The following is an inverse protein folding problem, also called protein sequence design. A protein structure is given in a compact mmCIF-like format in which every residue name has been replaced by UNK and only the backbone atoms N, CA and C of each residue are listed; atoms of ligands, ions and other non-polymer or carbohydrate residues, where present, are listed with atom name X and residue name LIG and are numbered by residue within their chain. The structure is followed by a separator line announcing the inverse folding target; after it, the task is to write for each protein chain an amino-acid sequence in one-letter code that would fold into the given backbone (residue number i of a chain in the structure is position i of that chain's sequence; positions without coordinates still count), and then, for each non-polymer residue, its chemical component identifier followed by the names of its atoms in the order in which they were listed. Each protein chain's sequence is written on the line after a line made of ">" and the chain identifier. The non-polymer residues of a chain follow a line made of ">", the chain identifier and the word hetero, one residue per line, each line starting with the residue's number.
data_IF_834428628427
#
_entry.id   IF_834428628427
#
_cell.length_a   1.000
_cell.length_b   1.000
_cell.length_c   1.000
_cell.angle_alpha   90.00
_cell.angle_beta   90.00
_cell.angle_gamma   90.00
#
_symmetry.space_group_name_H-M   'P 1'
#
loop_
_entity.id
_entity.type
_entity.pdbx_description
1 polymer ?
#
# COMPACT_ATOMS: atom_id res chain seq x y z
N UNK A 1 18.17 7.32 -5.09
CA UNK A 1 19.59 7.60 -4.50
C UNK A 1 18.97 9.07 -3.49
N UNK A 2 18.36 10.55 -4.28
CA UNK A 2 18.28 11.64 -3.68
C UNK A 2 16.92 11.25 -2.60
N UNK A 3 15.98 10.50 -3.09
CA UNK A 3 15.03 10.08 -1.74
C UNK A 3 14.98 9.18 -0.57
N UNK A 4 16.07 8.46 -1.14
CA UNK A 4 16.26 7.56 0.38
C UNK A 4 16.76 8.47 1.19
N UNK A 5 16.23 7.98 2.80
CA UNK A 5 16.68 8.61 4.02
C UNK A 5 18.09 8.75 4.37
N UNK A 6 18.55 10.22 4.60
CA UNK A 6 18.05 11.29 4.58
C UNK A 6 17.55 11.89 2.89
N UNK A 7 16.24 12.02 3.04
CA UNK A 7 15.96 12.09 1.78
C UNK A 7 16.15 13.99 1.23
N UNK A 8 16.82 14.27 0.73
CA UNK A 8 17.43 15.49 -0.22
C UNK A 8 16.24 16.23 -1.61
N UNK A 9 15.16 15.50 -2.10
CA UNK A 9 14.17 15.92 -3.04
C UNK A 9 13.27 14.92 -2.81
N UNK A 10 11.98 15.68 -2.69
CA UNK A 10 10.62 15.10 -2.29
C UNK A 10 9.92 14.98 -3.70
N UNK A 11 9.35 13.51 -4.11
CA UNK A 11 8.70 13.06 -5.06
C UNK A 11 7.52 14.37 -5.41
N UNK A 12 7.28 15.19 -4.75
CA UNK A 12 5.58 15.79 -4.83
C UNK A 12 4.41 15.39 -5.66
N UNK A 13 3.15 16.20 -5.71
CA UNK A 13 2.22 15.98 -5.68
C UNK A 13 2.19 15.11 -7.73
N UNK A 14 3.10 15.87 -8.20
CA UNK A 14 3.30 16.00 -9.53
C UNK A 14 3.91 14.10 -9.57
N UNK A 15 5.30 13.50 -9.49
CA UNK A 15 5.67 12.57 -9.17
C UNK A 15 4.43 11.11 -8.80
N UNK A 16 4.11 11.43 -7.51
CA UNK A 16 3.14 10.29 -7.54
C UNK A 16 1.83 10.40 -8.07
N UNK A 17 1.37 11.35 -8.69
CA UNK A 17 -0.05 11.37 -9.47
C UNK A 17 0.93 10.99 -10.86
N UNK A 18 1.82 10.82 -11.24
CA UNK A 18 2.26 10.72 -12.83
C UNK A 18 2.42 9.24 -12.76
N UNK A 19 3.26 8.34 -11.68
CA UNK A 19 3.21 7.23 -11.77
C UNK A 19 2.16 6.89 -10.89
N UNK A 20 0.99 6.92 -10.45
CA UNK A 20 0.00 6.41 -10.17
C UNK A 20 -1.03 6.30 -11.38
N UNK A 21 -1.28 7.14 -12.08
CA UNK A 21 -1.60 7.53 -13.78
C UNK A 21 -0.93 5.93 -14.55
N UNK A 22 0.31 5.95 -14.54
CA UNK A 22 1.39 5.32 -15.69
C UNK A 22 1.11 3.76 -14.72
N UNK A 23 0.85 3.62 -13.90
CA UNK A 23 0.52 2.18 -13.13
C UNK A 23 -0.42 1.62 -13.52
N UNK A 24 -1.83 2.60 -13.36
CA UNK A 24 -3.05 2.04 -13.63
C UNK A 24 -3.41 1.88 -15.11
N UNK A 25 -2.29 2.71 -16.07
CA UNK A 25 -2.51 2.30 -17.78
C UNK A 25 -1.75 1.36 -18.13
N UNK A 26 -0.64 0.97 -17.30
CA UNK A 26 0.00 -0.41 -17.71
C UNK A 26 -0.94 -1.60 -17.09
N UNK A 27 -1.75 -1.50 -16.18
CA UNK A 27 -2.60 -2.47 -16.18
C UNK A 27 -3.44 -2.67 -16.60
N UNK A 28 -4.50 -1.18 -17.44
CA UNK A 28 -5.22 -1.63 -18.50
C UNK A 28 -4.81 -2.02 -19.93
N UNK A 29 -3.71 -1.73 -20.38
CA UNK A 29 -2.74 -1.80 -21.35
C UNK A 29 -2.57 -3.60 -21.48
N UNK A 30 -1.83 -4.32 -20.45
CA UNK A 30 -1.48 -5.50 -20.01
C UNK A 30 -2.74 -6.14 -20.14
N UNK A 31 -3.65 -5.69 -19.61
CA UNK A 31 -4.62 -7.36 -19.52
C UNK A 31 -5.76 -7.11 -21.19
N UNK A 32 -5.40 -5.90 -21.99
CA UNK A 32 -5.52 -5.95 -23.09
C UNK A 32 -4.72 -6.96 -23.87
N UNK A 33 -3.39 -6.73 -24.04
CA UNK A 33 -2.62 -7.60 -24.88
C UNK A 33 -2.63 -8.97 -24.44
N UNK A 34 -2.58 -9.61 -23.68
CA UNK A 34 -2.51 -10.97 -23.39
C UNK A 34 -3.54 -11.83 -23.14
N UNK A 35 -4.49 -11.92 -23.85
CA UNK A 35 -5.34 -13.04 -24.20
C UNK A 35 -5.43 -13.85 -22.80
N UNK A 36 -6.06 -13.20 -21.86
CA UNK A 36 -6.40 -13.61 -20.49
C UNK A 36 -5.12 -13.68 -19.57
N UNK A 37 -4.15 -14.04 -19.82
CA UNK A 37 -2.94 -14.32 -18.96
C UNK A 37 -2.58 -13.25 -18.11
N UNK A 38 -2.21 -11.48 -18.54
CA UNK A 38 -2.20 -10.66 -17.41
C UNK A 38 -3.51 -10.06 -17.32
N UNK A 39 -3.77 -10.03 -16.09
CA UNK A 39 -4.80 -9.84 -15.29
C UNK A 39 -4.65 -8.71 -14.82
N UNK A 40 -5.85 -8.02 -15.03
CA UNK A 40 -5.93 -6.17 -14.65
C UNK A 40 -5.45 -6.43 -13.24
N UNK A 41 -5.90 -7.31 -12.44
CA UNK A 41 -5.44 -7.15 -10.56
C UNK A 41 -4.32 -7.23 -10.21
N UNK A 42 -3.11 -7.39 -11.19
CA UNK A 42 -1.85 -7.56 -10.82
C UNK A 42 -1.10 -6.35 -10.37
N UNK A 43 -1.34 -4.87 -11.14
CA UNK A 43 -1.45 -4.04 -10.13
C UNK A 43 -1.48 -3.66 -9.12
N UNK A 44 -3.13 -3.46 -8.61
CA UNK A 44 -3.71 -3.41 -7.79
C UNK A 44 -3.13 -4.45 -6.66
N UNK A 45 -2.36 -6.12 -6.93
CA UNK A 45 -1.85 -6.36 -5.93
C UNK A 45 -0.34 -6.19 -5.42
N UNK A 46 0.15 -5.62 -6.91
CA UNK A 46 1.61 -5.01 -6.21
C UNK A 46 1.58 -3.54 -5.30
N UNK A 47 0.38 -3.14 -5.43
CA UNK A 47 -0.26 -1.42 -4.98
C UNK A 47 -0.79 -2.29 -3.53
N UNK A 48 -1.05 -3.07 -3.16
CA UNK A 48 -2.48 -3.42 -2.12
C UNK A 48 -2.25 -3.18 -1.17
N UNK A 49 -0.89 -3.13 -0.54
CA UNK A 49 -0.20 -2.57 0.62
C UNK A 49 -0.69 -0.62 1.26
N UNK A 50 -0.34 0.14 -0.12
CA UNK A 50 -1.02 1.30 -0.40
C UNK A 50 -2.23 1.58 0.00
N UNK A 51 -3.00 1.02 -1.51
CA UNK A 51 -4.31 0.54 -1.06
C UNK A 51 -5.18 0.63 0.00
N UNK A 52 -4.53 -0.55 0.50
CA UNK A 52 -4.80 -0.40 1.78
C UNK A 52 -4.87 0.62 2.77
N UNK A 53 -3.64 1.15 3.09
CA UNK A 53 -3.41 2.16 3.83
C UNK A 53 -4.19 2.85 3.55
N UNK A 54 -4.54 3.35 2.60
CA UNK A 54 -5.10 4.51 2.25
C UNK A 54 -6.78 4.30 2.56
N UNK A 55 -7.06 3.22 2.04
CA UNK A 55 -8.79 2.93 2.45
C UNK A 55 -9.19 3.09 3.76
N UNK A 56 -8.33 1.91 4.23
CA UNK A 56 -8.34 1.83 6.02
C UNK A 56 -8.10 2.83 6.97
N UNK A 57 -7.06 4.12 6.40
CA UNK A 57 -7.08 5.15 7.15
C UNK A 57 -8.12 6.62 7.11
N UNK A 58 -8.50 6.06 5.32
CA UNK A 58 -9.86 7.28 5.29
C UNK A 58 -11.13 6.64 5.82
N UNK A 59 -11.17 5.19 5.66
CA UNK A 59 -12.72 5.03 6.60
C UNK A 59 -12.68 5.30 7.98
N UNK A 60 -11.47 4.87 8.58
CA UNK A 60 -11.50 5.29 10.16
C UNK A 60 -11.62 6.69 10.64
N UNK A 61 -11.00 7.42 9.75
CA UNK A 61 -11.10 8.81 9.85
C UNK A 61 -12.64 9.25 9.78
N UNK A 62 -13.42 8.74 8.34
CA UNK A 62 -14.40 8.68 8.08
C UNK A 62 -15.31 8.16 9.46
N UNK A 63 -15.52 7.50 9.75
CA UNK A 63 -16.08 6.86 11.06
C UNK A 63 -15.72 7.47 11.88
N UNK A 64 -15.27 8.14 12.42
CA UNK A 64 -14.85 8.83 13.81
C UNK A 64 -15.25 10.38 13.33
N UNK A 65 -16.08 10.73 12.40
CA UNK A 65 -16.27 11.98 11.82
C UNK A 65 -15.64 13.09 12.26
N UNK A 66 -14.09 12.86 11.51
CA UNK A 66 -13.06 13.36 11.19
C UNK A 66 -13.44 13.93 9.75
N UNK A 67 -12.60 15.83 10.02
CA UNK A 67 -12.58 16.33 8.38
C UNK A 67 -11.81 15.59 7.60
N UNK A 68 -11.91 14.89 7.04
CA UNK A 68 -11.15 13.65 5.73
C UNK A 68 -10.13 14.09 4.53
N UNK A 69 -10.67 15.48 4.32
CA UNK A 69 -10.35 16.41 3.38
C UNK A 69 -8.95 17.48 4.40
N UNK A 70 -8.82 17.21 5.67
CA UNK A 70 -7.96 17.83 6.26
C UNK A 70 -6.68 17.35 6.53
N UNK A 71 -5.26 17.97 6.23
CA UNK A 71 -4.08 17.41 6.91
C UNK A 71 -3.75 16.68 7.93
N UNK A 72 -3.35 15.57 7.88
CA UNK A 72 -3.29 14.41 8.71
C UNK A 72 -1.65 13.53 8.92
N UNK A 73 -1.68 13.14 10.07
CA UNK A 73 -0.09 12.25 10.39
C UNK A 73 -0.55 11.07 10.86
N UNK A 74 -1.66 9.93 10.22
CA UNK A 74 -2.18 8.93 10.85
C UNK A 74 -2.31 7.99 9.94
N UNK A 75 -1.46 7.93 8.67
CA UNK A 75 -1.28 6.66 7.84
C UNK A 75 -0.60 5.92 8.77
N UNK A 76 -0.78 4.34 8.62
CA UNK A 76 -0.11 3.51 8.93
C UNK A 76 1.71 3.51 9.34
N UNK A 77 2.18 3.91 8.56
CA UNK A 77 3.41 3.99 8.16
C UNK A 77 3.68 5.37 8.62
N UNK A 78 2.67 6.41 9.01
CA UNK A 78 3.03 7.80 9.46
C UNK A 78 3.36 7.59 11.02
N UNK A 79 2.38 6.54 11.99
CA UNK A 79 2.53 6.47 13.03
C UNK A 79 3.54 5.26 13.31
N UNK A 80 3.86 4.27 12.32
CA UNK A 80 5.12 3.79 12.88
C UNK A 80 6.60 4.58 13.11
N UNK A 81 6.34 5.48 12.33
CA UNK A 81 7.35 6.57 12.50
C UNK A 81 6.84 7.37 13.55
N UNK A 82 5.60 7.62 14.33
CA UNK A 82 5.36 8.03 15.63
C UNK A 82 5.67 7.73 16.73
N UNK A 83 5.47 6.04 16.84
CA UNK A 83 5.41 4.65 17.86
C UNK A 83 7.49 5.08 17.55
N UNK A 84 8.32 5.86 17.29
CA UNK A 84 9.76 5.76 17.58
C UNK A 84 10.40 4.81 16.19
N UNK A 85 9.61 4.23 15.38
CA UNK A 85 10.89 3.23 14.25
C UNK A 85 11.04 4.72 13.54
N UNK A 86 12.45 4.30 12.39
CA UNK A 86 12.71 5.25 11.75
C UNK A 86 12.46 5.05 10.36
N UNK A 87 12.80 6.15 9.65
CA UNK A 87 12.42 6.01 8.10
C UNK A 87 12.60 5.15 7.69
N UNK A 88 14.46 5.11 8.14
CA UNK A 88 14.79 3.71 7.13
C UNK A 88 14.23 2.37 7.48
N UNK A 89 13.76 2.29 8.61
CA UNK A 89 13.31 0.65 8.94
C UNK A 89 11.64 0.52 8.12
N UNK A 90 11.08 1.78 8.17
CA UNK A 90 9.71 1.69 7.71
C UNK A 90 9.70 1.79 6.33
N UNK A 91 10.64 2.29 5.50
CA UNK A 91 11.14 2.53 4.26
C UNK A 91 11.19 0.64 3.74
N UNK A 92 12.43 0.30 4.95
CA UNK A 92 12.55 -1.25 3.89
C UNK A 92 11.46 -2.45 4.40
N UNK A 93 10.76 -2.30 5.61
CA UNK A 93 9.64 -2.81 5.70
C UNK A 93 8.76 -2.66 4.87
N UNK A 94 8.06 -1.73 3.89
CA UNK A 94 7.38 -1.35 2.87
C UNK A 94 7.73 -1.76 1.93
N UNK A 95 9.32 -1.98 1.62
CA UNK A 95 10.02 -2.65 0.36
C UNK A 95 9.79 -4.48 0.39
N UNK A 96 10.05 -5.08 1.43
CA UNK A 96 10.11 -5.97 1.70
C UNK A 96 8.68 -6.88 1.65
N UNK A 97 7.31 -5.72 1.45
CA UNK A 97 5.85 -6.21 1.72
C UNK A 97 5.75 -6.26 0.11
N UNK A 98 6.54 -5.11 -0.43
CA UNK A 98 6.36 -4.52 -2.06
C UNK A 98 6.63 -6.29 -2.52
N UNK A 99 8.26 -6.67 -2.36
CA UNK A 99 8.85 -7.46 -3.22
C UNK A 99 7.80 -8.86 -2.89
N UNK A 100 6.86 -8.99 -1.40
CA UNK A 100 6.46 -10.42 -1.38
C UNK A 100 4.59 -9.82 -2.20
N UNK A 101 4.50 -8.97 -2.33
CA UNK A 101 3.44 -8.53 -3.30
C UNK A 101 3.76 -9.05 -5.00
N UNK A 102 4.84 -8.57 -5.29
CA UNK A 102 5.81 -8.75 -6.47
C UNK A 102 5.74 -10.44 -7.04
N UNK A 103 5.95 -11.00 -5.66
CA UNK A 103 6.23 -12.43 -6.06
C UNK A 103 4.95 -13.38 -5.92
N UNK A 104 3.71 -13.06 -5.48
CA UNK A 104 2.29 -13.22 -4.69
C UNK A 104 1.54 -13.25 -6.47
N UNK A 105 2.35 -11.76 -6.76
CA UNK A 105 1.86 -11.37 -8.33
C UNK A 105 1.89 -11.80 -9.50
N UNK A 106 3.48 -12.44 -9.35
CA UNK A 106 4.06 -13.61 -10.05
C UNK A 106 3.71 -14.78 -10.07
N UNK A 107 3.37 -15.44 -9.32
CA UNK A 107 2.34 -16.43 -9.05
C UNK A 107 1.44 -16.40 -9.03
N UNK A 108 0.64 -15.71 -9.21
CA UNK A 108 -0.71 -15.64 -9.80
C UNK A 108 -0.76 -16.10 -11.31
N UNK A 109 -0.19 -15.84 -11.93
CA UNK A 109 -0.43 -15.96 -13.82
C UNK A 109 0.31 -16.83 -13.70
N UNK A 110 0.29 -17.88 -13.14
CA UNK A 110 0.21 -19.59 -13.24
C UNK A 110 -1.10 -19.95 -12.80
N UNK A 111 -2.26 -19.08 -12.11
CA UNK A 111 -3.16 -19.58 -11.42
C UNK A 111 -4.47 -19.57 -12.74
N UNK A 112 -5.45 -20.44 -12.36
CA UNK A 112 -6.69 -20.30 -13.10
C UNK A 112 -7.23 -18.66 -13.33
N UNK A 113 -7.76 -18.30 -14.17
CA UNK A 113 -8.28 -16.58 -13.44
C UNK A 113 -9.46 -16.44 -13.05
N UNK A 114 -10.23 -17.47 -12.45
CA UNK A 114 -10.99 -17.31 -11.07
C UNK A 114 -10.50 -17.79 -9.62
N UNK A 115 -9.18 -18.08 -9.71
CA UNK A 115 -8.52 -18.78 -8.72
C UNK A 115 -7.26 -17.07 -8.31
N UNK A 116 -7.05 -16.13 -8.92
CA UNK A 116 -5.70 -15.52 -8.91
C UNK A 116 -6.38 -14.26 -7.94
N UNK A 117 -7.55 -14.01 -7.94
CA UNK A 117 -7.60 -13.34 -6.64
C UNK A 117 -7.54 -14.11 -5.59
N UNK A 118 -7.27 -15.08 -5.32
CA UNK A 118 -6.91 -15.83 -3.70
C UNK A 118 -5.61 -15.42 -3.18
N UNK A 119 -4.88 -14.66 -4.10
CA UNK A 119 -3.60 -14.16 -3.74
C UNK A 119 -3.92 -12.98 -3.02
N UNK A 120 -4.28 -11.96 -2.91
CA UNK A 120 -4.66 -11.37 -1.83
C UNK A 120 -5.35 -10.86 -0.66
N UNK A 121 -5.82 -12.52 -0.42
CA UNK A 121 -6.21 -12.96 0.91
C UNK A 121 -5.31 -13.03 2.10
N UNK A 122 -3.48 -13.59 1.63
CA UNK A 122 -2.84 -13.86 2.92
C UNK A 122 -2.87 -12.71 3.39
N UNK A 123 -2.43 -11.01 2.09
CA UNK A 123 -2.04 -10.21 2.17
C UNK A 123 -3.02 -9.69 2.99
N UNK A 124 -4.35 -9.55 2.69
CA UNK A 124 -5.33 -9.08 3.30
C UNK A 124 -5.24 -9.34 5.07
N UNK A 125 -5.41 -10.46 5.07
CA UNK A 125 -4.59 -11.09 6.29
C UNK A 125 -3.98 -10.46 7.32
N UNK A 126 -3.07 -10.47 6.77
CA UNK A 126 -1.22 -9.78 7.09
C UNK A 126 -2.03 -7.95 7.19
N UNK A 127 -2.33 -7.38 6.83
CA UNK A 127 -2.68 -5.70 6.35
C UNK A 127 -3.51 -5.39 7.81
N UNK A 128 -4.65 -6.72 8.13
CA UNK A 128 -5.67 -6.22 9.24
C UNK A 128 -5.00 -6.35 10.42
N UNK A 129 -4.24 -7.37 10.34
CA UNK A 129 -3.23 -7.72 11.83
C UNK A 129 -2.02 -6.76 11.51
N UNK A 130 -1.57 -6.23 11.13
CA UNK A 130 -0.81 -5.13 10.50
C UNK A 130 -1.17 -4.36 11.34
N UNK A 131 -2.23 -3.40 11.10
CA UNK A 131 -3.28 -2.07 11.21
C UNK A 131 -3.59 -2.16 12.71
N UNK A 132 -4.42 -3.69 12.95
CA UNK A 132 -5.16 -3.69 14.20
C UNK A 132 -3.93 -3.25 15.97
N UNK A 133 -2.70 -3.97 14.97
CA UNK A 133 -1.62 -3.87 16.22
C UNK A 133 -1.03 -2.37 16.14
N UNK A 134 -0.64 -1.93 15.32
CA UNK A 134 -0.12 -0.42 14.77
C UNK A 134 -1.14 0.62 15.26
N UNK A 135 -2.41 0.34 15.65
CA UNK A 135 -3.49 1.18 15.76
C UNK A 135 -3.53 0.96 17.94
N UNK A 136 -3.87 0.27 17.87
CA UNK A 136 -3.30 -0.58 19.20
C UNK A 136 -2.10 -0.05 20.13
N UNK A 137 -1.07 0.03 19.22
CA UNK A 137 -0.25 0.85 20.18
C UNK A 137 0.00 2.13 20.01
N UNK A 138 -0.54 2.65 18.95
CA UNK A 138 -0.63 4.15 18.83
C UNK A 138 -2.02 4.83 19.72
N UNK A 139 -2.53 3.83 19.85
CA UNK A 139 -3.95 4.67 21.01
C UNK A 139 -3.36 4.57 22.77
N UNK A 140 -2.14 3.37 22.57
CA UNK A 140 -1.36 3.33 24.22
C UNK A 140 -0.91 4.13 24.43
N UNK A 141 -0.19 4.82 23.25
CA UNK A 141 0.96 6.14 23.44
C UNK A 141 0.07 7.68 23.09
N UNK A 142 -1.22 7.36 23.23
CA UNK A 142 -1.88 9.04 22.57
C UNK A 142 -1.67 9.57 21.56
N UNK A 143 -1.37 8.64 20.38
CA UNK A 143 -0.96 9.50 18.67
C UNK A 143 -1.92 9.59 18.59
N UNK A 144 -3.29 8.77 18.77
CA UNK A 144 -4.64 8.86 17.72
C UNK A 144 -5.75 8.79 18.88
#
# INVERSE_FOLDING_TARGET
>A
LFNFPPARIFMGDVGSAFLGFTFATLAVIGSNLDLGRLSFYIVPMLLFHFIFDTTFTFSRRLLRGEKVYLPHRTHLYQLLNRLGYSHRVVSFFYYAVTVAQGFAAFVSIGLPAERRLLVFIPFLVFNIVYARWVIGRAKAMQLI
#
